data_IF_614478189948
#
_entry.id   IF_614478189948
#
_cell.length_a   1.000
_cell.length_b   1.000
_cell.length_c   1.000
_cell.angle_alpha   90.00
_cell.angle_beta   90.00
_cell.angle_gamma   90.00
#
_symmetry.space_group_name_H-M   'P 1'
#
loop_
_entity.id
_entity.type
_entity.pdbx_description
1 polymer ?
#
# COMPACT_ATOMS: atom_id res chain seq x y z
N UNK A 1 8.12 12.83 42.43
CA UNK A 1 7.56 12.74 40.92
C UNK A 1 8.14 11.68 40.13
N UNK A 2 8.37 10.54 39.80
CA UNK A 2 9.06 9.37 39.29
C UNK A 2 8.54 8.35 38.19
N UNK A 3 7.67 8.97 37.32
CA UNK A 3 7.09 7.84 36.28
C UNK A 3 7.32 7.89 34.92
N UNK A 4 8.29 8.83 34.63
CA UNK A 4 8.47 8.87 33.24
C UNK A 4 9.91 8.03 32.44
N UNK A 5 10.32 7.07 33.43
CA UNK A 5 11.28 6.80 32.77
C UNK A 5 11.29 4.92 32.36
N UNK A 6 10.28 4.19 33.12
CA UNK A 6 9.84 3.24 33.03
C UNK A 6 8.87 2.92 31.81
N UNK A 7 8.36 3.77 31.35
CA UNK A 7 7.63 3.51 29.92
C UNK A 7 8.34 3.60 28.19
N UNK A 8 9.62 4.01 28.52
CA UNK A 8 10.31 3.87 26.94
C UNK A 8 11.12 2.50 27.09
N UNK A 9 11.84 2.06 27.73
CA UNK A 9 12.32 1.13 27.48
C UNK A 9 11.49 -0.50 27.54
N UNK A 10 10.12 -0.50 27.57
CA UNK A 10 8.97 -1.35 27.83
C UNK A 10 8.72 -1.07 26.05
N UNK A 11 8.60 -0.11 25.35
CA UNK A 11 7.84 -0.06 24.21
C UNK A 11 8.59 -0.14 23.39
N UNK A 12 9.94 0.35 23.23
CA UNK A 12 11.48 0.08 22.35
C UNK A 12 11.04 -1.80 22.54
N UNK A 13 11.31 -2.06 23.53
CA UNK A 13 11.62 -3.82 23.61
C UNK A 13 10.01 -4.71 22.96
N UNK A 14 8.77 -4.52 23.66
CA UNK A 14 7.67 -4.61 22.66
C UNK A 14 7.91 -4.63 21.01
N UNK A 15 8.80 -3.23 20.53
CA UNK A 15 8.74 -3.25 19.12
C UNK A 15 9.39 -4.16 18.84
N UNK A 16 10.56 -4.50 19.06
CA UNK A 16 11.90 -5.22 18.97
C UNK A 16 11.20 -6.62 18.82
N UNK A 17 10.56 -6.93 19.89
CA UNK A 17 9.35 -8.69 20.19
C UNK A 17 8.88 -8.80 19.14
N UNK A 18 7.77 -7.64 18.73
CA UNK A 18 6.42 -8.06 17.28
C UNK A 18 7.79 -8.38 16.46
N UNK A 19 8.48 -7.59 15.72
CA UNK A 19 10.08 -7.69 15.03
C UNK A 19 10.42 -8.95 14.74
N UNK A 20 10.80 -9.67 15.66
CA UNK A 20 11.38 -10.78 15.86
C UNK A 20 10.12 -11.94 15.51
N UNK A 21 9.41 -11.51 16.37
CA UNK A 21 7.86 -12.84 15.92
C UNK A 21 7.44 -12.71 14.53
N UNK A 22 7.54 -11.83 13.89
CA UNK A 22 6.91 -11.44 12.49
C UNK A 22 8.21 -11.65 11.62
N UNK A 23 9.52 -11.82 11.91
CA UNK A 23 10.51 -12.27 11.40
C UNK A 23 10.69 -13.90 11.40
N UNK A 24 9.97 -14.29 12.47
CA UNK A 24 9.61 -15.97 12.94
C UNK A 24 8.31 -16.80 11.88
N UNK A 25 7.96 -15.68 11.31
CA UNK A 25 6.49 -16.16 10.34
C UNK A 25 5.60 -16.03 11.31
N UNK A 26 5.25 -15.84 12.61
CA UNK A 26 4.70 -15.96 13.34
C UNK A 26 3.50 -14.42 13.73
N UNK A 27 2.65 -14.53 12.17
CA UNK A 27 2.32 -13.56 11.46
C UNK A 27 1.16 -12.71 12.53
N UNK A 28 0.49 -13.47 13.30
CA UNK A 28 -0.67 -13.28 14.23
C UNK A 28 0.02 -13.12 15.47
N UNK A 29 0.53 -13.86 16.08
CA UNK A 29 0.90 -13.30 17.28
C UNK A 29 2.04 -11.98 16.85
N UNK A 30 2.35 -12.09 16.19
CA UNK A 30 3.59 -10.27 15.61
C UNK A 30 2.29 -9.08 15.66
N UNK A 31 1.08 -9.57 15.14
CA UNK A 31 -0.13 -8.77 15.00
C UNK A 31 -0.81 -7.78 16.37
N UNK A 32 -0.70 -8.98 17.10
CA UNK A 32 -1.09 -8.70 18.61
C UNK A 32 -0.08 -7.63 19.50
N UNK A 33 1.14 -8.18 18.77
CA UNK A 33 2.02 -7.58 19.86
C UNK A 33 2.24 -6.18 19.36
N UNK A 34 2.11 -5.94 17.97
CA UNK A 34 2.13 -4.58 17.26
C UNK A 34 0.76 -3.24 17.55
N UNK A 35 0.16 -4.36 17.78
CA UNK A 35 -1.48 -3.57 18.93
C UNK A 35 -1.03 -3.28 19.68
N UNK A 36 -0.48 -4.07 20.62
CA UNK A 36 -0.17 -3.43 21.82
C UNK A 36 0.97 -2.36 21.89
N UNK A 37 1.81 -2.07 21.14
CA UNK A 37 2.86 -0.95 20.34
C UNK A 37 2.07 0.12 20.72
N UNK A 38 1.22 -0.20 19.46
CA UNK A 38 0.16 0.89 18.93
C UNK A 38 -0.86 1.53 20.62
N UNK A 39 -1.11 0.60 21.09
CA UNK A 39 -1.78 1.04 22.28
C UNK A 39 -0.74 2.22 23.62
N UNK A 40 0.20 1.69 23.42
CA UNK A 40 1.60 2.81 24.20
C UNK A 40 1.96 4.05 23.42
N UNK A 41 1.99 3.79 22.10
CA UNK A 41 2.33 4.96 21.20
C UNK A 41 1.27 4.81 19.67
N UNK A 42 0.36 5.35 19.73
CA UNK A 42 -0.71 5.51 18.68
C UNK A 42 -0.28 5.86 17.66
N UNK A 43 0.87 6.92 17.48
CA UNK A 43 1.95 7.12 16.49
C UNK A 43 3.40 6.95 16.03
N UNK A 44 3.13 5.47 16.45
CA UNK A 44 4.23 4.93 15.75
C UNK A 44 4.23 3.93 14.53
N UNK A 45 4.83 4.81 13.27
CA UNK A 45 4.57 4.83 12.06
C UNK A 45 5.64 3.23 12.05
N UNK A 46 6.34 3.03 12.39
CA UNK A 46 7.09 1.42 12.36
C UNK A 46 6.10 0.59 12.76
N UNK A 47 5.34 0.95 13.88
CA UNK A 47 4.37 -0.37 14.15
C UNK A 47 3.37 -0.45 12.90
N UNK A 48 2.92 0.42 12.37
CA UNK A 48 1.79 0.45 11.70
C UNK A 48 2.08 0.18 10.31
N UNK A 49 3.23 0.26 9.87
CA UNK A 49 4.03 -0.21 8.70
C UNK A 49 4.25 -1.65 8.99
N UNK A 50 4.41 -2.16 9.87
CA UNK A 50 4.70 -3.88 10.45
C UNK A 50 3.25 -4.13 9.95
N UNK A 51 2.50 -3.70 10.54
CA UNK A 51 0.75 -4.44 10.61
C UNK A 51 0.14 -4.05 9.09
N UNK A 52 0.71 -3.00 8.30
CA UNK A 52 0.62 -3.18 6.83
C UNK A 52 0.95 -4.34 6.50
N UNK A 53 2.07 -4.82 5.81
CA UNK A 53 3.10 -5.71 5.94
C UNK A 53 2.28 -7.32 6.42
N UNK A 54 1.47 -7.19 7.42
CA UNK A 54 0.91 -8.79 8.15
C UNK A 54 -0.32 -8.68 7.66
N UNK A 55 -1.19 -7.51 7.11
CA UNK A 55 -2.45 -7.38 6.81
C UNK A 55 -3.45 -8.26 6.21
N UNK A 56 -4.51 -8.99 6.68
CA UNK A 56 -4.76 -10.18 6.14
C UNK A 56 -5.92 -10.42 4.70
N UNK A 57 -5.48 -8.75 4.10
CA UNK A 57 -6.71 -7.84 2.81
C UNK A 57 -5.91 -6.92 2.42
N UNK A 58 -6.50 -5.95 1.43
CA UNK A 58 -6.09 -5.24 0.85
C UNK A 58 -6.84 -3.99 2.13
N UNK A 59 -7.82 -4.34 2.20
CA UNK A 59 -8.52 -3.58 3.07
C UNK A 59 -7.42 -3.02 4.57
N UNK A 60 -7.20 -4.15 4.84
CA UNK A 60 -6.59 -3.64 6.21
C UNK A 60 -5.17 -3.26 5.86
N UNK A 61 -4.60 -3.64 4.83
CA UNK A 61 -3.41 -3.00 4.08
C UNK A 61 -3.30 -1.65 4.21
N UNK A 62 -4.66 -1.07 3.28
CA UNK A 62 -4.41 0.44 2.66
C UNK A 62 -5.32 1.13 4.24
N UNK A 63 -6.02 0.41 5.25
CA UNK A 63 -6.20 1.35 6.29
C UNK A 63 -5.21 1.50 7.15
N UNK A 64 -3.84 0.60 7.37
CA UNK A 64 -2.56 0.77 8.19
C UNK A 64 -1.77 1.80 7.48
N UNK A 65 -1.82 1.81 6.23
CA UNK A 65 -1.06 2.99 5.46
C UNK A 65 -1.49 4.29 5.25
N UNK A 66 -2.76 4.75 5.30
CA UNK A 66 -3.88 5.78 5.51
C UNK A 66 -3.31 6.68 6.70
N UNK A 67 -3.18 5.13 7.84
CA UNK A 67 -3.19 5.83 9.17
C UNK A 67 -1.77 6.42 9.03
N UNK A 68 -0.86 5.92 8.97
CA UNK A 68 0.54 6.60 8.24
C UNK A 68 0.86 7.44 7.95
N UNK A 69 0.38 7.79 6.65
CA UNK A 69 -0.35 9.47 6.17
C UNK A 69 -0.88 10.20 6.90
N UNK A 70 -1.78 9.81 7.82
CA UNK A 70 -2.33 10.36 8.63
C UNK A 70 -1.24 11.34 9.58
N UNK A 71 0.14 10.75 10.16
CA UNK A 71 0.41 11.26 10.99
C UNK A 71 1.84 11.91 10.25
N UNK A 72 2.37 11.16 9.23
CA UNK A 72 3.37 11.54 8.28
C UNK A 72 3.06 11.44 6.95
N UNK A 73 2.08 12.82 6.39
CA UNK A 73 1.58 13.10 4.91
C UNK A 73 3.06 12.76 3.99
N UNK A 74 4.45 13.05 4.57
CA UNK A 74 5.33 13.09 3.70
C UNK A 74 6.06 11.43 3.33
N UNK A 75 5.93 10.58 3.96
CA UNK A 75 6.24 9.21 4.19
C UNK A 75 5.83 8.89 2.34
N UNK A 76 7.33 8.84 1.87
CA UNK A 76 7.04 8.30 -0.23
C UNK A 76 6.85 6.92 0.14
N UNK A 77 7.02 6.07 1.33
CA UNK A 77 6.80 4.65 1.61
C UNK A 77 5.51 3.98 1.37
N UNK A 78 4.83 4.71 2.53
CA UNK A 78 3.42 4.52 2.73
C UNK A 78 2.53 5.22 1.21
N UNK A 79 2.86 5.99 0.64
CA UNK A 79 2.55 6.83 -0.44
C UNK A 79 2.18 5.82 -1.48
N UNK A 80 3.94 5.12 -1.75
CA UNK A 80 3.98 4.19 -3.10
C UNK A 80 2.87 2.90 -2.91
N UNK A 81 3.63 2.75 -1.43
CA UNK A 81 2.71 1.09 -0.87
C UNK A 81 1.17 1.14 -1.52
N UNK A 82 0.43 2.53 -1.21
CA UNK A 82 -0.94 2.62 -1.92
C UNK A 82 -1.41 2.88 -3.04
N UNK A 83 -0.73 3.13 -3.88
CA UNK A 83 -0.26 3.83 -5.22
C UNK A 83 0.00 2.29 -6.21
N UNK A 84 0.58 1.41 -5.11
CA UNK A 84 0.87 0.11 -5.96
C UNK A 84 -0.72 -0.45 -5.61
N UNK A 85 -1.14 -0.34 -4.44
CA UNK A 85 -2.13 -1.35 -4.58
C UNK A 85 -3.81 -0.64 -5.02
N UNK A 86 -3.95 0.63 -5.38
CA UNK A 86 -4.47 0.99 -6.66
C UNK A 86 -4.30 1.08 -7.90
N UNK A 87 -3.11 0.33 -8.30
CA UNK A 87 -3.15 -0.38 -9.83
C UNK A 87 -3.43 -1.53 -9.65
N UNK A 88 -3.38 -2.31 -9.13
CA UNK A 88 -3.56 -3.84 -8.68
C UNK A 88 -5.19 -4.00 -8.53
N UNK A 89 -6.09 -2.73 -7.73
CA UNK A 89 -7.18 -3.06 -7.82
C UNK A 89 -8.09 -2.37 -9.12
N UNK A 90 -7.64 -1.48 -9.61
CA UNK A 90 -7.88 -1.01 -11.08
C UNK A 90 -7.48 -1.92 -12.21
N UNK A 91 -6.17 -3.03 -12.15
CA UNK A 91 -5.91 -3.99 -12.97
C UNK A 91 -7.14 -5.35 -13.00
N UNK A 92 -7.62 -5.50 -11.62
CA UNK A 92 -8.44 -7.03 -11.55
C UNK A 92 -9.51 -6.86 -12.03
N UNK A 93 -10.28 -5.20 -12.23
CA UNK A 93 -11.59 -5.19 -12.68
C UNK A 93 -11.57 -5.02 -13.96
N UNK A 94 -11.72 -5.90 -14.90
CA UNK A 94 -12.29 -5.90 -16.39
C UNK A 94 -11.41 -5.54 -17.58
N UNK A 95 -10.51 -6.18 -18.61
CA UNK A 95 -11.23 -5.87 -19.92
C UNK A 95 -11.69 -4.50 -19.76
N UNK A 96 -11.43 -3.80 -20.71
CA UNK A 96 -12.51 -2.74 -20.96
C UNK A 96 -12.24 -1.40 -20.39
N UNK A 97 -11.44 -0.76 -20.01
CA UNK A 97 -11.24 0.37 -19.12
C UNK A 97 -9.62 1.11 -19.02
N UNK A 98 -8.68 0.66 -19.61
CA UNK A 98 -7.54 1.46 -19.43
C UNK A 98 -7.78 2.72 -21.14
N UNK A 99 -8.75 3.27 -21.39
CA UNK A 99 -9.17 3.67 -22.21
C UNK A 99 -9.10 5.85 -22.21
N UNK A 100 -9.12 5.94 -21.35
CA UNK A 100 -9.18 7.36 -20.63
C UNK A 100 -7.78 8.16 -21.18
N UNK A 101 -6.67 7.54 -20.51
CA UNK A 101 -5.44 7.87 -20.51
C UNK A 101 -4.60 7.68 -21.70
N UNK A 102 -4.85 6.47 -22.33
CA UNK A 102 -4.16 6.13 -23.51
C UNK A 102 -4.59 5.36 -24.84
N UNK A 103 -5.99 5.63 -24.96
CA UNK A 103 -6.50 5.15 -26.37
C UNK A 103 -7.29 5.92 -26.93
N UNK A 104 -7.04 7.32 -26.76
CA UNK A 104 -7.81 8.00 -28.11
C UNK A 104 -6.82 8.20 -29.18
N UNK A 105 -5.11 7.96 -28.80
CA UNK A 105 -3.97 7.78 -29.72
C UNK A 105 -3.72 6.68 -30.31
N UNK A 106 -4.26 5.33 -29.68
CA UNK A 106 -4.25 4.29 -30.30
C UNK A 106 -5.27 4.16 -31.00
N UNK A 107 -6.62 4.02 -30.77
CA UNK A 107 -7.67 3.98 -31.98
C UNK A 107 -7.32 5.01 -33.76
N UNK A 108 -6.91 6.18 -33.55
CA UNK A 108 -6.91 6.83 -34.27
C UNK A 108 -5.29 6.43 -35.37
N UNK A 109 -4.42 5.99 -35.09
CA UNK A 109 -3.74 4.91 -35.92
C UNK A 109 -3.97 3.89 -36.24
N UNK A 110 -4.98 2.83 -35.80
CA UNK A 110 -5.38 1.78 -36.72
C UNK A 110 -6.36 2.09 -36.94
N UNK A 111 -7.22 2.87 -37.55
CA UNK A 111 -8.47 3.85 -38.01
C UNK A 111 -7.75 4.59 -39.46
N UNK A 112 -7.16 5.59 -39.50
CA UNK A 112 -5.90 5.85 -40.39
C UNK A 112 -5.49 5.03 -41.34
N UNK A 113 -4.51 3.90 -40.29
CA UNK A 113 -4.02 2.54 -41.44
C UNK A 113 -5.20 2.57 -42.32
N UNK A 114 -6.13 1.72 -41.92
CA UNK A 114 -7.21 1.25 -42.59
C UNK A 114 -7.31 1.33 -43.67
N UNK A 115 -8.06 2.83 -43.75
CA UNK A 115 -8.27 3.95 -44.44
C UNK A 115 -7.55 4.07 -45.99
N UNK A 116 -6.10 4.18 -45.23
CA UNK A 116 -5.20 4.06 -46.40
C UNK A 116 -4.97 3.55 -47.41
N UNK A 117 -4.91 1.86 -46.43
CA UNK A 117 -4.53 0.49 -47.46
C UNK A 117 -6.00 0.53 -48.51
N UNK A 118 -6.92 0.77 -47.83
CA UNK A 118 -8.27 0.45 -48.66
C UNK A 118 -8.26 1.65 -50.24
N UNK A 119 -7.79 3.14 -49.67
CA UNK A 119 -7.74 3.76 -50.69
C UNK A 119 -6.66 3.52 -51.63
N UNK A 120 -5.45 2.42 -51.17
CA UNK A 120 -4.62 2.34 -52.40
C UNK A 120 -4.78 0.98 -53.30
N UNK A 121 -5.33 0.23 -52.76
CA UNK A 121 -6.18 -0.93 -53.26
C UNK A 121 -6.97 -0.68 -54.45
N UNK A 122 -7.85 0.67 -54.37
CA UNK A 122 -9.16 1.13 -55.26
C UNK A 122 -8.36 2.08 -56.20
N UNK A 123 -7.25 1.82 -56.48
CA UNK A 123 -6.60 2.70 -57.63
C UNK A 123 -5.97 1.71 -59.09
#
# INVERSE_FOLDING_TARGET
MVSSTKKAPHREQLLAMAIEAAKKKQRDGARVIFKQVLHQDPHNIRAMMWLAKLARNDKERRHWLEQVLAIDPDNELARRKLDEMAYEETASTNRTLFVVGVSIVAVLVVVGGILLLVSLNSG
#
